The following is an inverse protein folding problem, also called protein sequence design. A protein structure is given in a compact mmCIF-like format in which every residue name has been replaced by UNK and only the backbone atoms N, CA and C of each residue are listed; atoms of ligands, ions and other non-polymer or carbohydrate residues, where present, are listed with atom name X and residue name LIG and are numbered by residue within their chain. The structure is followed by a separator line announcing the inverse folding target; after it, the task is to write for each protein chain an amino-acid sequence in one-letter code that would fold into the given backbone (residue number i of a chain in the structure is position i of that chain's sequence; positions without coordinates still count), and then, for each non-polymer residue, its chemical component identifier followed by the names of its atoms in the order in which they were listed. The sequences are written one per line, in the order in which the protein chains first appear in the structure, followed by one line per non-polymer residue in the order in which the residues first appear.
data_IF_449893699136
#
_entry.id   IF_449893699136
#
_cell.length_a   1.000
_cell.length_b   1.000
_cell.length_c   1.000
_cell.angle_alpha   90.00
_cell.angle_beta   90.00
_cell.angle_gamma   90.00
#
_symmetry.space_group_name_H-M   'P 1'
#
loop_
_entity.id
_entity.type
_entity.pdbx_description
1 polymer ?
#
# COMPACT_ATOMS: atom_id res chain seq x y z
N UNK A 1 -97.32 74.13 21.14
CA UNK A 1 -97.02 73.09 20.77
C UNK A 1 -95.86 72.73 19.61
N UNK A 2 -95.32 73.97 19.21
CA UNK A 2 -94.80 73.74 18.17
C UNK A 2 -93.07 73.84 18.61
N UNK A 3 -92.98 74.60 19.85
CA UNK A 3 -91.84 74.90 20.45
C UNK A 3 -91.07 73.66 21.03
N UNK A 4 -91.82 72.90 21.20
CA UNK A 4 -91.35 71.89 22.24
C UNK A 4 -90.74 70.61 21.03
N UNK A 5 -91.18 70.47 20.14
CA UNK A 5 -90.62 69.76 18.81
C UNK A 5 -89.86 69.99 18.36
N UNK A 6 -89.25 71.26 18.60
CA UNK A 6 -88.19 71.85 17.73
C UNK A 6 -86.96 71.98 18.75
N UNK A 7 -87.06 71.79 19.94
CA UNK A 7 -86.51 71.23 20.96
C UNK A 7 -85.76 69.84 21.26
N UNK A 8 -86.61 69.18 20.75
CA UNK A 8 -86.40 67.80 20.64
C UNK A 8 -85.49 67.17 19.45
N UNK A 9 -85.75 67.72 18.71
CA UNK A 9 -85.60 67.62 17.22
C UNK A 9 -84.01 68.27 17.51
N UNK A 10 -83.37 69.15 17.85
CA UNK A 10 -82.26 69.41 18.52
C UNK A 10 -81.37 68.64 19.15
N UNK A 11 -82.20 68.34 20.05
CA UNK A 11 -81.43 67.44 21.23
C UNK A 11 -81.58 66.09 20.47
N UNK A 12 -81.82 65.24 19.63
CA UNK A 12 -81.35 64.50 19.17
C UNK A 12 -80.15 64.80 17.96
N UNK A 13 -80.15 65.40 17.22
CA UNK A 13 -79.44 65.50 16.72
C UNK A 13 -78.27 65.94 16.99
N UNK A 14 -78.09 66.60 18.02
CA UNK A 14 -76.51 66.73 18.71
C UNK A 14 -76.37 65.37 19.98
N UNK A 15 -76.82 64.39 19.82
CA UNK A 15 -77.02 63.10 20.47
C UNK A 15 -76.55 61.82 19.34
N UNK A 16 -77.03 62.10 17.87
CA UNK A 16 -76.59 61.95 17.23
C UNK A 16 -75.57 62.04 16.28
N UNK A 17 -74.65 63.15 16.23
CA UNK A 17 -73.32 63.57 16.04
C UNK A 17 -72.46 63.71 16.76
N UNK A 18 -72.78 63.41 18.50
CA UNK A 18 -71.82 62.55 19.45
C UNK A 18 -71.70 61.27 19.16
N UNK A 19 -72.70 60.66 18.73
CA UNK A 19 -72.87 58.99 18.54
C UNK A 19 -71.84 58.90 17.29
N UNK A 20 -71.72 59.76 16.14
CA UNK A 20 -70.98 59.42 15.06
C UNK A 20 -69.79 59.50 15.42
N UNK A 21 -69.30 60.81 16.07
CA UNK A 21 -67.49 61.35 16.43
C UNK A 21 -67.32 59.96 17.54
N UNK A 22 -68.07 59.56 18.64
CA UNK A 22 -67.85 58.22 19.15
C UNK A 22 -67.11 56.77 17.98
N UNK A 23 -67.85 56.83 17.31
CA UNK A 23 -67.73 55.86 16.28
C UNK A 23 -66.66 55.83 15.27
N UNK A 24 -66.21 57.17 15.22
CA UNK A 24 -64.81 57.27 13.95
C UNK A 24 -63.88 56.44 14.67
N UNK A 25 -63.46 55.06 14.40
CA UNK A 25 -62.03 54.81 14.42
C UNK A 25 -60.86 55.42 13.66
N UNK A 26 -59.82 56.09 13.99
CA UNK A 26 -58.65 56.38 13.65
C UNK A 26 -58.58 55.52 12.25
N UNK A 27 -58.49 56.72 10.94
CA UNK A 27 -58.52 56.53 9.34
C UNK A 27 -58.07 55.46 9.31
N UNK A 28 -58.64 54.11 8.37
CA UNK A 28 -58.30 53.05 8.21
C UNK A 28 -56.80 53.12 7.38
N UNK A 29 -56.53 54.49 7.22
CA UNK A 29 -55.39 54.21 6.09
C UNK A 29 -54.20 54.29 7.38
N UNK A 30 -54.11 54.83 8.37
CA UNK A 30 -53.08 54.43 9.90
C UNK A 30 -53.02 53.05 10.02
N UNK A 31 -54.31 52.27 10.21
CA UNK A 31 -54.51 50.92 10.80
C UNK A 31 -53.66 50.11 9.00
N UNK A 32 -54.28 50.43 8.17
CA UNK A 32 -53.46 49.69 6.89
C UNK A 32 -52.19 49.80 6.75
N UNK A 33 -51.41 51.29 7.10
CA UNK A 33 -50.07 51.23 7.24
C UNK A 33 -49.32 50.65 8.24
N UNK A 34 -49.92 50.53 9.57
CA UNK A 34 -49.67 49.83 10.61
C UNK A 34 -49.17 48.12 10.28
N UNK A 35 -50.51 47.78 9.71
CA UNK A 35 -50.24 46.36 9.34
C UNK A 35 -49.18 45.89 8.23
N UNK A 36 -49.25 47.09 6.92
CA UNK A 36 -47.90 46.80 6.36
C UNK A 36 -46.83 47.05 6.57
N UNK A 37 -46.79 47.75 7.76
CA UNK A 37 -45.25 47.96 7.88
C UNK A 37 -45.15 46.55 9.05
N UNK A 38 -45.78 46.48 9.92
CA UNK A 38 -45.20 45.08 10.61
C UNK A 38 -45.34 43.50 9.77
N UNK A 39 -45.99 43.36 8.42
CA UNK A 39 -45.55 42.67 7.27
C UNK A 39 -44.83 42.63 6.51
N UNK A 40 -44.01 43.27 6.60
CA UNK A 40 -42.55 43.55 5.69
C UNK A 40 -41.26 43.33 6.94
N UNK A 41 -41.71 44.15 8.41
CA UNK A 41 -40.88 43.37 9.26
C UNK A 41 -40.82 42.17 9.68
N UNK A 42 -41.83 40.93 9.22
CA UNK A 42 -41.81 40.16 9.51
C UNK A 42 -41.04 39.37 8.47
N UNK A 43 -41.08 39.44 7.35
CA UNK A 43 -39.80 38.89 6.15
C UNK A 43 -38.54 38.92 6.05
N UNK A 44 -38.46 39.58 7.36
CA UNK A 44 -36.58 39.71 6.93
C UNK A 44 -35.60 38.69 8.23
N UNK A 45 -36.32 37.84 8.43
CA UNK A 45 -35.00 36.62 9.47
C UNK A 45 -34.08 36.56 8.58
N UNK A 46 -33.05 36.23 8.58
CA UNK A 46 -32.25 35.98 8.12
C UNK A 46 -32.03 34.70 7.25
N UNK A 47 -32.20 34.23 6.28
CA UNK A 47 -31.97 32.87 5.63
C UNK A 47 -30.76 31.76 5.78
N UNK A 48 -30.41 32.64 7.07
CA UNK A 48 -29.04 31.82 7.28
C UNK A 48 -29.28 30.40 8.43
N UNK A 49 -30.50 30.61 8.89
CA UNK A 49 -30.35 29.47 10.08
C UNK A 49 -31.29 27.87 10.14
N UNK A 50 -31.66 28.05 8.50
CA UNK A 50 -32.44 26.73 8.00
C UNK A 50 -31.66 26.03 7.44
N UNK A 51 -30.41 26.65 6.95
CA UNK A 51 -29.40 26.20 5.72
C UNK A 51 -28.69 25.62 7.30
N UNK A 52 -28.43 25.41 8.13
CA UNK A 52 -27.22 25.49 9.71
C UNK A 52 -27.71 23.57 9.57
N UNK A 53 -29.22 23.35 9.80
CA UNK A 53 -29.83 22.14 10.38
C UNK A 53 -30.21 21.43 9.25
N UNK A 54 -30.24 21.62 8.17
CA UNK A 54 -30.57 20.51 7.03
C UNK A 54 -28.76 19.82 6.66
N UNK A 55 -27.75 21.03 6.55
CA UNK A 55 -26.54 20.80 6.32
C UNK A 55 -25.54 19.64 7.20
N UNK A 56 -26.03 20.40 8.28
CA UNK A 56 -25.41 18.99 9.62
C UNK A 56 -26.08 17.96 9.90
N UNK A 57 -27.25 17.80 8.95
CA UNK A 57 -27.91 16.02 8.77
C UNK A 57 -27.46 15.45 7.58
N UNK A 58 -27.05 16.30 6.43
CA UNK A 58 -26.57 15.90 5.47
C UNK A 58 -24.89 15.49 5.47
N UNK A 59 -24.24 16.16 6.55
CA UNK A 59 -22.98 16.29 6.66
C UNK A 59 -22.43 14.72 7.09
N UNK A 60 -23.36 14.97 8.41
CA UNK A 60 -23.66 13.20 9.53
C UNK A 60 -23.81 12.38 8.19
N UNK A 61 -24.83 12.49 7.31
CA UNK A 61 -25.34 10.96 6.45
C UNK A 61 -24.19 11.43 5.54
N UNK A 62 -23.38 12.18 5.31
CA UNK A 62 -22.42 12.04 4.15
C UNK A 62 -20.85 11.21 5.17
N UNK A 63 -20.95 12.08 6.37
CA UNK A 63 -19.56 11.13 7.27
C UNK A 63 -19.79 9.76 7.52
N UNK A 64 -21.12 9.36 7.90
CA UNK A 64 -21.37 8.27 7.91
C UNK A 64 -20.88 6.90 6.49
N UNK A 65 -21.61 7.56 5.67
CA UNK A 65 -21.39 6.80 3.88
C UNK A 65 -19.91 6.78 3.53
N UNK A 66 -19.30 7.99 4.01
CA UNK A 66 -17.30 8.21 3.85
C UNK A 66 -16.87 7.06 5.04
N UNK A 67 -17.28 6.72 6.49
CA UNK A 67 -17.28 6.24 7.29
C UNK A 67 -17.67 4.59 6.93
N UNK A 68 -18.47 3.96 6.18
CA UNK A 68 -19.18 3.01 5.56
C UNK A 68 -17.84 2.56 4.22
N UNK A 69 -18.19 3.32 3.31
CA UNK A 69 -16.82 3.25 2.16
C UNK A 69 -15.72 2.93 2.20
N UNK A 70 -15.09 4.13 3.10
CA UNK A 70 -13.69 4.15 4.22
C UNK A 70 -12.82 3.45 4.67
N UNK A 71 -13.86 2.40 5.26
CA UNK A 71 -13.70 1.24 6.19
C UNK A 71 -12.55 0.65 5.69
N UNK A 72 -11.28 0.73 6.70
CA UNK A 72 -10.27 -0.04 6.31
C UNK A 72 -9.95 -1.32 5.93
N UNK A 73 -10.05 -2.06 5.11
CA UNK A 73 -10.02 -3.51 5.15
C UNK A 73 -9.47 -4.13 5.68
N UNK A 74 -9.93 -4.84 6.62
CA UNK A 74 -9.33 -5.74 7.65
C UNK A 74 -8.40 -6.89 7.48
N UNK A 75 -6.74 -6.19 7.18
CA UNK A 75 -5.42 -7.33 6.77
C UNK A 75 -6.13 -8.78 7.22
N UNK A 76 -5.74 -9.69 6.76
CA UNK A 76 -6.11 -10.88 6.86
C UNK A 76 -5.08 -11.48 8.04
N UNK A 77 -5.55 -12.28 8.87
CA UNK A 77 -4.96 -12.33 10.17
C UNK A 77 -4.24 -13.80 9.25
N UNK A 78 -3.06 -14.20 10.12
CA UNK A 78 -2.20 -16.00 9.80
C UNK A 78 -2.60 -16.42 10.97
N UNK A 79 -2.38 -17.96 11.27
CA UNK A 79 -2.84 -18.52 12.65
C UNK A 79 -1.68 -19.69 12.28
N UNK A 80 -1.15 -20.35 12.90
CA UNK A 80 0.13 -21.43 12.85
C UNK A 80 -0.11 -22.32 14.22
N UNK A 81 -0.79 -23.30 14.36
CA UNK A 81 -0.56 -24.05 15.74
C UNK A 81 -1.39 -23.32 16.67
N UNK A 82 -2.72 -22.46 16.88
CA UNK A 82 -3.31 -21.85 17.29
C UNK A 82 -2.42 -20.40 17.59
N UNK A 83 -1.32 -20.22 17.00
CA UNK A 83 -0.56 -18.87 17.45
C UNK A 83 -0.37 -17.93 16.41
N UNK A 84 -0.54 -16.60 16.37
CA UNK A 84 -1.10 -15.29 15.19
C UNK A 84 0.52 -15.08 14.34
N UNK A 85 0.65 -15.59 13.24
CA UNK A 85 2.25 -15.44 12.71
C UNK A 85 2.03 -13.51 11.79
N UNK A 86 3.05 -13.10 12.20
CA UNK A 86 3.14 -12.10 11.53
C UNK A 86 4.09 -11.69 10.32
N UNK A 87 3.88 -10.44 9.69
CA UNK A 87 4.76 -10.52 8.72
C UNK A 87 5.85 -10.59 8.92
N UNK A 88 6.62 -11.25 8.04
CA UNK A 88 8.16 -11.72 8.10
C UNK A 88 8.43 -13.11 9.37
N UNK A 89 6.92 -13.65 9.68
CA UNK A 89 7.16 -14.83 10.11
C UNK A 89 7.30 -15.95 10.07
N UNK A 90 8.48 -16.65 10.48
CA UNK A 90 9.17 -17.80 9.69
C UNK A 90 8.64 -18.84 10.66
N UNK A 91 8.05 -19.90 9.71
CA UNK A 91 7.55 -21.48 10.08
C UNK A 91 8.22 -22.46 9.66
N UNK A 92 8.79 -23.27 10.56
CA UNK A 92 8.91 -24.48 9.93
C UNK A 92 8.36 -26.02 10.63
N UNK A 93 8.27 -26.25 9.47
CA UNK A 93 7.51 -27.95 10.14
C UNK A 93 8.49 -28.99 10.39
N UNK A 94 8.89 -29.10 11.47
CA UNK A 94 10.60 -29.73 11.71
C UNK A 94 9.88 -31.20 11.74
N UNK A 95 8.68 -31.32 12.45
CA UNK A 95 8.71 -32.83 12.71
C UNK A 95 7.16 -33.63 12.48
N UNK A 96 6.13 -32.32 12.42
CA UNK A 96 4.93 -33.02 11.83
C UNK A 96 4.81 -31.86 10.80
N UNK A 97 3.11 -32.23 10.14
CA UNK A 97 2.98 -31.25 9.03
C UNK A 97 2.47 -30.13 9.83
N UNK A 98 2.63 -28.89 9.47
CA UNK A 98 2.14 -27.51 10.06
C UNK A 98 0.88 -26.93 9.37
N UNK A 99 -0.19 -26.85 9.84
CA UNK A 99 -1.08 -25.70 8.68
C UNK A 99 -0.84 -24.63 9.28
N UNK A 100 -0.84 -23.27 8.00
CA UNK A 100 -1.11 -21.90 8.32
C UNK A 100 -2.26 -21.69 7.71
N UNK A 101 -3.38 -21.40 8.87
CA UNK A 101 -4.52 -20.96 8.56
C UNK A 101 -4.47 -19.18 8.15
N UNK A 102 -5.75 -18.61 7.15
CA UNK A 102 -5.98 -17.29 7.18
C UNK A 102 -6.97 -17.20 7.52
N UNK A 103 -7.27 -15.71 7.61
CA UNK A 103 -8.73 -15.55 8.46
C UNK A 103 -9.85 -15.39 7.14
N UNK A 104 -9.42 -15.54 6.11
CA UNK A 104 -10.38 -15.67 4.44
C UNK A 104 -10.87 -17.01 4.31
N UNK A 105 -10.28 -18.27 5.31
CA UNK A 105 -10.67 -18.98 5.21
C UNK A 105 -9.51 -20.15 4.26
N UNK A 106 -7.96 -19.46 3.53
CA UNK A 106 -7.40 -20.12 2.85
C UNK A 106 -6.49 -20.98 4.03
N UNK A 107 -5.82 -21.58 3.78
CA UNK A 107 -5.13 -23.18 4.44
C UNK A 107 -4.07 -23.22 3.62
N UNK A 108 -2.83 -23.61 4.17
CA UNK A 108 -1.66 -23.50 3.63
C UNK A 108 -1.33 -24.53 4.42
N UNK A 109 -1.09 -25.71 4.32
CA UNK A 109 -0.51 -27.21 4.73
C UNK A 109 0.98 -27.50 4.61
N UNK A 110 2.18 -27.27 5.31
CA UNK A 110 3.45 -27.24 5.11
C UNK A 110 3.92 -29.04 5.60
N UNK A 111 4.20 -29.45 5.01
CA UNK A 111 4.65 -31.26 5.09
C UNK A 111 6.09 -30.93 6.09
N UNK A 112 6.65 -32.08 6.40
CA UNK A 112 7.51 -32.27 7.26
C UNK A 112 8.70 -32.05 6.86
N UNK A 113 9.44 -30.90 7.33
CA UNK A 113 10.51 -29.90 7.02
C UNK A 113 10.50 -29.45 6.15
N UNK A 114 9.13 -28.80 5.78
CA UNK A 114 8.68 -27.99 4.80
C UNK A 114 9.14 -26.12 6.04
N UNK A 115 9.80 -25.11 5.41
CA UNK A 115 10.12 -24.20 5.64
C UNK A 115 9.26 -22.99 4.63
N UNK A 116 8.42 -22.07 5.70
CA UNK A 116 8.14 -21.16 4.75
C UNK A 116 8.20 -19.66 5.45
N UNK A 117 8.16 -19.03 4.87
CA UNK A 117 8.16 -17.43 5.32
C UNK A 117 7.05 -16.28 4.97
N UNK A 118 6.10 -15.69 5.69
CA UNK A 118 5.23 -15.24 5.38
C UNK A 118 5.66 -13.69 5.08
N UNK A 119 5.85 -13.58 3.86
CA UNK A 119 6.32 -11.96 3.51
C UNK A 119 5.61 -10.85 3.30
N UNK A 120 4.55 -11.22 2.99
CA UNK A 120 3.38 -9.83 3.68
C UNK A 120 1.85 -10.46 3.83
N UNK A 121 1.27 -10.11 4.51
CA UNK A 121 -0.57 -10.08 4.46
C UNK A 121 -1.15 -8.68 4.22
N UNK A 122 -2.27 -8.88 3.37
CA UNK A 122 -3.28 -7.54 3.17
C UNK A 122 -4.60 -7.81 3.27
N UNK A 123 -5.71 -7.30 3.19
CA UNK A 123 -6.96 -7.73 2.98
C UNK A 123 -7.65 -8.35 1.41
N UNK A 124 -6.81 -8.36 0.49
CA UNK A 124 -6.65 -9.15 -0.68
C UNK A 124 -5.96 -10.71 -0.59
N UNK A 125 -5.03 -10.73 0.06
CA UNK A 125 -4.29 -12.02 0.50
C UNK A 125 -2.91 -11.68 0.92
N UNK A 126 -1.97 -12.78 0.81
CA UNK A 126 -0.55 -13.15 1.23
C UNK A 126 0.22 -13.28 0.80
N UNK A 127 1.61 -12.93 0.40
CA UNK A 127 2.68 -13.41 0.01
C UNK A 127 3.30 -14.55 0.55
N UNK A 128 3.28 -15.46 0.20
CA UNK A 128 4.27 -16.79 1.18
C UNK A 128 5.15 -17.24 0.06
N UNK A 129 6.71 -17.46 0.91
CA UNK A 129 8.17 -17.65 0.62
C UNK A 129 8.23 -19.39 0.93
N UNK A 130 8.14 -20.64 -0.09
CA UNK A 130 8.47 -21.49 -0.03
C UNK A 130 10.29 -21.65 -0.14
N UNK A 131 10.47 -22.01 1.37
CA UNK A 131 12.16 -21.76 1.08
C UNK A 131 12.58 -23.13 0.92
N UNK A 132 11.79 -24.44 1.56
CA UNK A 132 12.33 -25.32 1.04
C UNK A 132 11.36 -26.01 1.38
N UNK A 133 10.98 -27.97 1.15
CA UNK A 133 10.46 -28.88 1.32
C UNK A 133 8.67 -28.48 -0.02
N UNK A 134 7.70 -29.10 0.86
CA UNK A 134 6.23 -29.46 0.84
C UNK A 134 5.31 -28.56 0.86
N UNK A 135 4.55 -28.09 0.25
CA UNK A 135 3.32 -27.17 0.45
C UNK A 135 2.14 -27.33 -0.21
N UNK A 136 1.01 -27.73 0.70
CA UNK A 136 -0.30 -28.30 0.20
C UNK A 136 -1.22 -27.12 0.30
N UNK A 137 -1.49 -26.33 -0.76
CA UNK A 137 -2.37 -24.64 -0.57
C UNK A 137 -3.91 -25.22 -1.24
N UNK A 138 -4.44 -25.00 -0.37
CA UNK A 138 -5.95 -24.89 -0.35
C UNK A 138 -5.99 -23.06 -0.26
N UNK A 139 -6.58 -21.81 -1.51
CA UNK A 139 -6.75 -20.83 -1.58
C UNK A 139 -8.08 -20.87 -1.83
N UNK A 140 -8.69 -19.80 -0.99
CA UNK A 140 -10.19 -19.67 -1.23
C UNK A 140 -10.50 -18.49 -2.65
N UNK A 141 -11.21 -18.43 -3.40
CA UNK A 141 -10.80 -18.06 -5.07
C UNK A 141 -12.41 -16.97 -4.09
N UNK A 142 -11.27 -15.56 -4.63
CA UNK A 142 -12.08 -14.14 -4.47
C UNK A 142 -11.44 -13.31 -5.45
N UNK A 143 -12.96 -12.50 -6.41
CA UNK A 143 -12.71 -11.56 -7.15
C UNK A 143 -11.65 -10.81 -7.42
N UNK A 144 -11.01 -10.55 -6.54
CA UNK A 144 -9.64 -9.44 -6.34
C UNK A 144 -8.71 -10.04 -5.05
N UNK A 145 -8.31 -11.21 -5.29
CA UNK A 145 -7.82 -12.57 -4.93
C UNK A 145 -6.21 -12.48 -5.11
N UNK A 146 -5.29 -11.91 -4.14
CA UNK A 146 -3.13 -11.73 -4.69
C UNK A 146 -2.76 -12.41 -3.74
N UNK A 147 -3.41 -13.71 -4.00
CA UNK A 147 -2.18 -15.04 -3.30
C UNK A 147 -0.57 -15.11 -4.21
N UNK A 148 0.08 -15.37 -3.54
CA UNK A 148 1.80 -15.87 -4.14
C UNK A 148 2.13 -16.37 -3.14
N UNK A 149 2.73 -18.20 -3.67
CA UNK A 149 3.54 -18.71 -3.39
C UNK A 149 4.66 -18.12 -3.78
N UNK A 150 5.95 -17.67 -3.83
CA UNK A 150 7.19 -17.39 -4.21
C UNK A 150 7.79 -19.10 -3.91
N UNK A 151 8.72 -19.60 -4.64
CA UNK A 151 9.45 -20.60 -4.35
C UNK A 151 10.91 -20.39 -5.26
N UNK A 152 12.29 -19.84 -4.09
CA UNK A 152 12.83 -19.15 -5.26
C UNK A 152 12.95 -18.36 -5.68
N UNK A 153 13.42 -18.41 -7.11
CA UNK A 153 13.61 -17.93 -8.28
C UNK A 153 11.75 -17.47 -8.82
N UNK A 154 10.68 -18.49 -8.30
CA UNK A 154 9.70 -18.82 -8.52
C UNK A 154 8.66 -18.19 -8.40
N UNK A 155 7.08 -17.43 -9.29
CA UNK A 155 6.51 -17.30 -8.33
C UNK A 155 5.21 -17.58 -8.76
N UNK A 156 4.20 -18.63 -8.18
CA UNK A 156 3.04 -19.36 -8.42
C UNK A 156 1.95 -18.21 -7.66
N UNK A 157 1.41 -17.81 -8.96
CA UNK A 157 0.35 -16.98 -8.72
C UNK A 157 -1.26 -17.71 -8.52
N UNK A 158 -1.82 -17.45 -7.41
CA UNK A 158 -3.02 -17.95 -7.42
C UNK A 158 -4.18 -17.19 -6.94
N UNK A 159 -5.15 -17.18 -7.73
CA UNK A 159 -6.47 -16.51 -7.70
C UNK A 159 -7.75 -17.52 -7.09
N UNK A 160 -7.55 -18.58 -6.71
CA UNK A 160 -8.39 -19.41 -5.87
C UNK A 160 -8.42 -21.43 -6.45
N UNK A 161 -7.88 -22.07 -5.42
CA UNK A 161 -7.10 -23.48 -6.42
C UNK A 161 -6.57 -24.21 -5.77
N UNK A 162 -6.60 -26.02 -5.45
CA UNK A 162 -5.85 -26.75 -4.17
C UNK A 162 -4.78 -27.17 -5.67
N UNK A 163 -3.81 -26.95 -4.71
CA UNK A 163 -1.81 -27.73 -5.74
C UNK A 163 -1.53 -27.70 -4.70
N UNK A 164 -0.25 -28.33 -4.92
CA UNK A 164 0.71 -28.89 -4.00
C UNK A 164 1.99 -27.98 -4.76
N UNK A 165 2.87 -27.65 -4.12
CA UNK A 165 4.41 -27.06 -4.54
C UNK A 165 5.05 -27.65 -3.70
N UNK A 166 6.30 -28.09 -4.10
CA UNK A 166 7.81 -28.39 -3.86
C UNK A 166 8.60 -28.11 -4.08
N UNK A 167 9.82 -27.26 -3.80
CA UNK A 167 10.79 -26.31 -3.85
C UNK A 167 12.27 -27.21 -2.98
N UNK A 168 12.75 -27.18 -4.00
CA UNK A 168 14.34 -27.75 -3.43
C UNK A 168 15.46 -26.41 -3.82
N UNK A 169 15.88 -25.93 -2.25
CA UNK A 169 16.53 -24.86 -3.16
C UNK A 169 18.19 -25.39 -3.74
N UNK A 170 18.77 -26.52 -3.19
CA UNK A 170 20.05 -27.20 -3.86
C UNK A 170 19.94 -27.26 -5.07
N UNK A 171 18.98 -27.69 -5.64
CA UNK A 171 18.48 -27.56 -7.48
C UNK A 171 18.08 -26.64 -8.10
N UNK A 172 17.56 -25.69 -6.99
CA UNK A 172 16.68 -24.55 -7.48
C UNK A 172 15.52 -24.93 -7.99
N UNK A 173 14.58 -26.34 -8.03
CA UNK A 173 13.75 -27.02 -8.78
C UNK A 173 12.41 -26.78 -8.00
N UNK A 174 11.26 -25.63 -8.64
CA UNK A 174 10.22 -26.07 -8.16
C UNK A 174 9.40 -26.93 -9.34
N UNK A 175 8.49 -28.12 -8.09
CA UNK A 175 7.31 -28.40 -8.84
C UNK A 175 6.20 -28.31 -8.54
N UNK A 176 5.34 -27.98 -9.30
CA UNK A 176 3.69 -27.99 -9.16
C UNK A 176 2.89 -28.89 -9.26
N UNK A 177 2.09 -29.70 -8.69
CA UNK A 177 0.71 -30.74 -8.99
C UNK A 177 -0.32 -30.07 -8.97
N UNK A 178 -0.97 -29.79 -9.77
CA UNK A 178 -2.72 -28.76 -9.59
C UNK A 178 -3.87 -30.20 -9.44
N UNK A 179 -4.41 -29.93 -8.22
CA UNK A 179 -5.45 -30.55 -7.95
C UNK A 179 -6.90 -29.94 -8.00
N UNK A 180 -6.97 -29.03 -7.92
CA UNK A 180 -8.09 -27.83 -8.27
C UNK A 180 -7.60 -26.03 -9.11
N UNK A 181 -8.45 -26.11 -10.02
CA UNK A 181 -8.30 -24.44 -10.64
C UNK A 181 -7.33 -24.18 -11.50
N UNK A 182 -6.78 -23.24 -11.48
CA UNK A 182 -5.31 -23.15 -12.32
C UNK A 182 -4.41 -22.05 -12.01
N UNK A 183 -3.39 -22.07 -11.72
CA UNK A 183 -2.11 -21.56 -11.16
C UNK A 183 -1.27 -20.73 -12.33
N UNK A 184 -0.71 -19.41 -12.39
CA UNK A 184 0.58 -18.77 -13.35
C UNK A 184 1.80 -19.52 -12.50
N UNK A 185 2.64 -19.85 -12.81
CA UNK A 185 3.67 -19.88 -12.61
C UNK A 185 4.67 -18.92 -13.28
N UNK A 186 5.52 -17.95 -12.77
CA UNK A 186 6.29 -16.69 -13.29
C UNK A 186 7.92 -16.46 -12.82
N UNK A 187 8.68 -16.01 -13.32
CA UNK A 187 9.56 -15.92 -12.54
C UNK A 187 11.07 -16.59 -13.01
N UNK A 188 12.20 -16.67 -12.32
CA UNK A 188 13.14 -17.99 -12.78
C UNK A 188 13.69 -17.28 -14.10
N UNK A 189 13.99 -18.99 -14.42
CA UNK A 189 14.50 -18.93 -16.07
C UNK A 189 13.12 -18.88 -16.67
N UNK A 190 12.32 -18.83 -16.35
CA UNK A 190 10.96 -18.62 -17.67
C UNK A 190 10.64 -17.66 -18.48
N UNK A 191 10.85 -17.57 -19.58
CA UNK A 191 10.90 -16.36 -20.55
C UNK A 191 9.40 -15.86 -20.56
N UNK A 192 8.67 -16.42 -20.46
CA UNK A 192 7.15 -16.63 -20.21
C UNK A 192 6.02 -17.07 -19.20
N UNK A 193 4.93 -16.28 -18.80
CA UNK A 193 4.11 -17.27 -18.02
C UNK A 193 3.49 -18.33 -18.54
N UNK A 194 3.86 -19.72 -17.10
CA UNK A 194 3.44 -20.80 -17.48
C UNK A 194 1.69 -20.37 -16.83
N UNK A 195 1.02 -21.34 -17.32
CA UNK A 195 -0.43 -21.96 -17.07
C UNK A 195 -0.68 -23.32 -16.41
N UNK A 196 -0.39 -23.97 -15.88
CA UNK A 196 -0.68 -25.06 -15.06
C UNK A 196 -2.63 -25.45 -14.69
N UNK A 197 -3.46 -25.78 -15.30
CA UNK A 197 -5.01 -26.42 -15.11
C UNK A 197 -4.86 -27.67 -14.70
N UNK A 198 -6.12 -28.25 -13.97
CA UNK A 198 -7.03 -28.96 -13.96
C UNK A 198 -6.24 -29.82 -13.34
N UNK A 199 -5.70 -31.86 -13.48
CA UNK A 199 -4.43 -32.40 -12.99
C UNK A 199 -3.36 -32.20 -13.40
N UNK A 200 -2.65 -31.58 -14.01
CA UNK A 200 -1.59 -31.12 -14.89
C UNK A 200 0.03 -30.91 -13.57
N UNK A 201 0.98 -31.16 -13.88
CA UNK A 201 1.97 -31.11 -13.03
C UNK A 201 2.90 -30.32 -13.68
N UNK A 202 4.19 -29.26 -13.41
CA UNK A 202 4.90 -28.89 -13.73
C UNK A 202 6.05 -29.14 -12.78
N UNK A 203 7.54 -29.19 -13.94
CA UNK A 203 8.62 -28.96 -13.17
C UNK A 203 9.44 -28.03 -14.18
N UNK A 204 10.07 -27.09 -13.12
CA UNK A 204 10.40 -25.98 -13.35
C UNK A 204 12.01 -25.95 -12.38
N UNK A 205 13.15 -25.95 -13.92
CA UNK A 205 14.47 -25.87 -13.26
C UNK A 205 15.33 -25.03 -14.03
N UNK A 206 16.36 -24.07 -13.32
CA UNK A 206 17.30 -23.04 -13.86
C UNK A 206 17.94 -23.48 -13.64
N UNK A 207 18.29 -24.42 -15.44
CA UNK A 207 19.41 -24.85 -15.73
C UNK A 207 20.76 -24.15 -15.98
N UNK A 208 22.18 -24.38 -14.96
CA UNK A 208 23.21 -24.54 -15.71
C UNK A 208 23.22 -25.67 -15.94
N UNK A 209 23.41 -26.23 -17.06
CA UNK A 209 24.37 -27.60 -17.27
C UNK A 209 25.99 -27.32 -16.83
N UNK A 210 26.33 -27.38 -15.69
CA UNK A 210 27.19 -28.29 -15.86
C UNK A 210 27.78 -29.91 -15.89
N UNK A 211 27.80 -29.51 -17.09
CA UNK A 211 28.08 -31.13 -17.51
C UNK A 211 28.68 -31.80 -16.76
N UNK A 212 28.81 -32.27 -16.18
CA UNK A 212 29.34 -33.60 -15.10
C UNK A 212 29.48 -34.55 -15.98
N UNK A 213 30.25 -34.75 -17.19
CA UNK A 213 30.46 -35.80 -17.68
C UNK A 213 30.60 -36.83 -16.98
N UNK A 214 30.03 -38.11 -17.20
CA UNK A 214 29.81 -39.41 -16.37
C UNK A 214 31.66 -39.81 -16.24
N UNK A 215 31.95 -40.19 -15.07
CA UNK A 215 33.42 -40.83 -14.91
C UNK A 215 33.11 -41.86 -15.75
N UNK A 216 33.99 -42.14 -16.48
CA UNK A 216 34.59 -43.50 -17.50
C UNK A 216 34.69 -44.08 -15.91
N UNK A 217 34.28 -45.59 -16.37
CA UNK A 217 34.48 -46.81 -15.62
C UNK A 217 35.81 -47.18 -15.20
N UNK A 218 35.63 -47.90 -14.22
CA UNK A 218 36.40 -48.54 -13.11
C UNK A 218 38.46 -49.00 -13.60
N UNK A 219 39.45 -47.79 -13.78
CA UNK A 219 40.69 -48.56 -13.46
C UNK A 219 41.43 -48.46 -12.39
N UNK A 220 41.53 -49.74 -11.73
CA UNK A 220 42.05 -50.04 -10.60
C UNK A 220 43.78 -48.56 -10.34
N UNK A 221 43.44 -47.96 -9.09
CA UNK A 221 44.65 -47.43 -8.89
C UNK A 221 45.97 -48.07 -8.08
N UNK A 222 46.81 -48.31 -8.88
CA UNK A 222 48.21 -48.65 -8.80
C UNK A 222 48.52 -47.89 -7.62
N UNK A 223 48.59 -47.75 -6.40
CA UNK A 223 49.87 -46.46 -6.02
C UNK A 223 50.82 -46.32 -6.21
N UNK A 224 51.75 -45.05 -6.25
CA UNK A 224 52.66 -44.63 -6.26
C UNK A 224 52.98 -43.91 -4.64
N UNK A 225 54.54 -44.27 -4.15
CA UNK A 225 54.57 -43.66 -2.94
C UNK A 225 54.56 -42.32 -2.55
N UNK A 226 54.15 -41.82 -1.40
CA UNK A 226 54.53 -40.16 -0.31
C UNK A 226 55.55 -39.64 -0.83
N UNK A 227 55.70 -38.27 -1.44
CA UNK A 227 56.43 -37.41 -0.43
C UNK A 227 55.88 -36.69 0.32
N UNK A 228 56.57 -36.67 1.37
CA UNK A 228 56.62 -35.71 2.82
C UNK A 228 55.76 -34.57 2.64
N UNK A 229 54.71 -34.47 3.22
CA UNK A 229 54.11 -33.42 4.19
C UNK A 229 54.80 -31.80 4.52
N UNK A 230 54.60 -31.06 3.56
CA UNK A 230 54.36 -29.92 4.10
C UNK A 230 52.99 -29.42 4.05
N UNK A 231 53.06 -28.32 5.83
CA UNK A 231 51.90 -28.15 6.18
C UNK A 231 51.33 -26.98 5.51
N UNK A 232 49.91 -27.19 5.26
CA UNK A 232 48.97 -26.68 4.60
C UNK A 232 49.38 -25.26 5.28
N UNK A 233 49.11 -24.02 4.88
CA UNK A 233 49.18 -22.29 4.99
C UNK A 233 47.57 -22.39 5.63
N UNK A 234 47.36 -21.49 6.48
CA UNK A 234 46.41 -21.41 7.36
C UNK A 234 45.19 -21.15 6.05
N UNK A 235 43.82 -22.22 6.21
CA UNK A 235 42.71 -21.64 5.67
C UNK A 235 42.54 -20.11 5.58
N UNK A 236 42.27 -19.63 4.33
CA UNK A 236 41.82 -17.85 4.19
C UNK A 236 40.15 -17.57 5.00
N UNK A 237 40.42 -17.06 6.30
CA UNK A 237 38.64 -16.77 6.90
C UNK A 237 37.82 -16.39 5.44
N UNK A 238 36.87 -17.54 5.10
CA UNK A 238 36.29 -17.27 4.13
C UNK A 238 35.37 -15.96 5.12
N UNK A 239 35.30 -14.55 3.94
CA UNK A 239 34.76 -12.99 4.14
C UNK A 239 33.32 -13.94 4.49
N UNK A 240 32.40 -12.96 5.38
CA UNK A 240 31.01 -13.53 5.11
C UNK A 240 30.95 -12.57 3.75
N UNK A 241 30.05 -13.37 3.01
CA UNK A 241 29.35 -12.81 1.59
C UNK A 241 28.25 -11.72 2.29
N UNK A 242 28.43 -10.84 1.52
CA UNK A 242 27.50 -9.43 2.81
C UNK A 242 26.19 -9.97 1.41
N UNK A 243 26.34 -10.17 0.58
CA UNK A 243 25.01 -10.55 -0.41
C UNK A 243 24.05 -11.93 -0.02
N UNK A 244 24.97 -13.03 0.70
CA UNK A 244 24.37 -13.97 1.14
C UNK A 244 23.45 -13.48 2.46
N UNK A 245 23.90 -13.11 2.90
CA UNK A 245 23.53 -12.73 4.67
C UNK A 245 22.12 -11.48 4.11
N UNK A 246 22.46 -10.59 3.55
CA UNK A 246 21.51 -9.93 2.78
C UNK A 246 20.02 -10.73 2.24
N UNK A 247 20.50 -11.91 1.63
CA UNK A 247 19.80 -12.57 0.97
C UNK A 247 18.72 -13.13 2.14
N UNK A 248 19.28 -13.77 3.39
CA UNK A 248 19.02 -14.46 4.13
C UNK A 248 18.11 -13.44 5.34
N UNK A 249 18.34 -12.14 5.05
CA UNK A 249 17.26 -11.09 5.94
C UNK A 249 18.23 -10.54 7.13
N UNK A 250 19.67 -10.68 7.15
CA UNK A 250 20.62 -10.70 8.00
C UNK A 250 20.90 -9.32 7.53
N UNK A 251 19.92 -8.16 7.70
CA UNK A 251 20.44 -7.04 6.79
C UNK A 251 21.63 -6.27 7.98
N UNK A 252 21.86 -6.54 9.36
CA UNK A 252 23.07 -5.56 10.13
C UNK A 252 23.98 -5.95 10.15
N UNK A 253 23.93 -7.52 9.53
CA UNK A 253 25.61 -8.40 9.40
C UNK A 253 25.71 -8.55 7.87
N UNK A 254 24.91 -8.29 6.91
CA UNK A 254 25.09 -7.63 5.72
C UNK A 254 25.94 -6.51 5.72
N UNK A 255 24.97 -5.31 6.33
CA UNK A 255 25.66 -4.30 6.31
C UNK A 255 27.07 -3.64 6.53
N UNK A 256 27.43 -4.94 7.93
CA UNK A 256 28.67 -4.80 8.58
C UNK A 256 30.35 -5.54 7.75
N UNK A 257 29.50 -6.37 7.18
CA UNK A 257 30.38 -7.03 5.50
C UNK A 257 30.47 -6.46 5.12
N UNK A 258 29.65 -5.80 4.42
CA UNK A 258 29.77 -4.54 3.10
C UNK A 258 30.58 -3.59 3.53
N UNK A 259 30.59 -3.10 4.33
CA UNK A 259 31.49 -2.02 5.36
C UNK A 259 32.79 -2.68 5.33
N UNK A 260 33.17 -3.65 5.97
CA UNK A 260 34.40 -4.41 6.19
C UNK A 260 34.97 -4.55 4.43
N UNK A 261 34.10 -4.68 3.65
CA UNK A 261 34.80 -5.44 2.27
C UNK A 261 35.06 -3.86 1.30
N UNK A 262 34.05 -2.81 1.83
CA UNK A 262 34.92 -0.98 1.47
C UNK A 262 33.79 -1.14 0.65
N UNK A 263 32.45 -0.47 1.58
CA UNK A 263 31.18 -0.31 1.27
C UNK A 263 31.36 1.08 -0.35
N UNK A 264 32.50 1.91 -0.02
CA UNK A 264 32.22 3.01 -1.31
C UNK A 264 32.63 2.29 -2.18
N UNK A 265 33.71 1.40 -2.34
CA UNK A 265 34.50 0.49 -3.37
C UNK A 265 32.92 -0.68 -4.34
N UNK A 266 31.79 -0.75 -3.28
CA UNK A 266 30.93 -2.01 -3.59
C UNK A 266 29.99 -0.79 -4.23
N UNK A 267 30.22 0.46 -4.15
CA UNK A 267 29.19 1.76 -4.58
C UNK A 267 29.62 2.05 -6.47
N UNK A 268 30.78 1.64 -6.24
CA UNK A 268 31.51 2.03 -7.84
C UNK A 268 31.40 0.68 -8.59
N UNK A 269 31.57 -0.51 -7.59
CA UNK A 269 32.39 -1.85 -8.71
C UNK A 269 31.23 -2.78 -9.30
N UNK A 270 29.62 -2.70 -7.54
CA UNK A 270 28.60 -3.71 -8.38
C UNK A 270 28.10 -3.48 -9.52
N UNK A 271 27.02 -4.26 -9.78
CA UNK A 271 26.42 -4.72 -10.88
C UNK A 271 24.71 -3.79 -10.26
N UNK A 272 23.82 -3.49 -11.36
CA UNK A 272 22.68 -2.79 -11.18
C UNK A 272 21.78 -3.35 -9.49
N UNK A 273 22.03 -4.29 -9.77
CA UNK A 273 21.29 -5.71 -9.12
C UNK A 273 22.26 -5.36 -7.87
N UNK A 274 23.21 -5.43 -7.44
CA UNK A 274 24.11 -5.45 -6.74
C UNK A 274 24.24 -4.19 -5.49
N UNK A 275 23.53 -3.32 -6.36
CA UNK A 275 23.39 -2.04 -5.46
C UNK A 275 21.97 -1.18 -4.63
N UNK A 276 21.48 -2.26 -5.52
CA UNK A 276 19.58 -2.49 -5.06
C UNK A 276 19.67 -3.41 -3.81
N UNK A 277 20.17 -4.22 -3.88
CA UNK A 277 20.47 -4.89 -2.83
C UNK A 277 21.37 -4.66 -1.57
N UNK A 278 22.82 -3.84 -1.58
CA UNK A 278 23.61 -2.95 -1.14
C UNK A 278 22.41 -1.87 -0.18
N UNK A 279 21.80 -1.46 -1.13
CA UNK A 279 20.96 -0.38 -1.00
C UNK A 279 19.90 -0.49 0.23
N UNK A 280 19.02 -2.08 -0.01
CA UNK A 280 18.56 -2.48 0.50
C UNK A 280 18.61 -2.47 2.29
N UNK A 281 19.69 -3.32 2.08
CA UNK A 281 20.58 -4.15 3.23
C UNK A 281 20.54 -3.51 4.22
N UNK A 282 21.09 -1.76 3.74
CA UNK A 282 21.90 -0.67 4.36
C UNK A 282 20.25 -0.02 5.31
N UNK A 283 19.44 -0.28 4.10
CA UNK A 283 18.22 0.58 4.74
C UNK A 283 17.39 -0.25 5.77
N UNK A 284 17.63 -1.55 5.16
CA UNK A 284 16.69 -2.44 6.53
C UNK A 284 17.38 -2.98 7.41
N UNK A 285 19.16 -2.27 7.54
CA UNK A 285 19.72 -2.15 8.70
C UNK A 285 19.29 -1.08 9.69
N UNK A 286 18.94 -0.41 9.29
CA UNK A 286 18.58 1.15 10.09
C UNK A 286 19.23 2.33 9.29
N UNK A 287 20.70 1.98 8.62
CA UNK A 287 21.63 2.80 7.97
C UNK A 287 20.59 3.67 7.04
N UNK A 288 20.32 5.13 7.14
CA UNK A 288 19.51 5.43 5.98
C UNK A 288 20.55 6.36 5.56
N UNK A 289 22.14 6.81 5.36
CA UNK A 289 23.09 7.26 4.99
C UNK A 289 23.79 6.41 3.86
N UNK A 290 24.08 5.20 4.30
CA UNK A 290 24.65 4.11 3.76
C UNK A 290 23.33 3.38 2.39
N UNK A 291 22.65 3.75 2.99
CA UNK A 291 21.17 3.74 2.13
C UNK A 291 21.43 4.51 0.60
N UNK A 292 21.29 5.79 1.20
CA UNK A 292 21.53 7.10 0.23
C UNK A 292 22.37 6.97 -0.41
N UNK A 293 24.00 6.35 -0.19
CA UNK A 293 25.24 6.17 -1.01
C UNK A 293 25.08 5.36 -2.05
N UNK A 294 24.05 4.19 -1.50
CA UNK A 294 23.82 2.81 -2.63
C UNK A 294 23.28 3.46 -4.01
N UNK A 295 22.08 3.94 -2.98
CA UNK A 295 20.96 4.41 -4.21
C UNK A 295 21.57 5.52 -5.25
N UNK A 296 22.37 6.85 -4.47
CA UNK A 296 22.46 7.62 -5.42
C UNK A 296 23.81 7.16 -6.32
N UNK A 297 24.33 5.82 -6.23
CA UNK A 297 25.68 5.43 -7.08
C UNK A 297 24.91 4.94 -8.33
N UNK A 298 23.88 3.82 -8.18
CA UNK A 298 22.90 3.22 -8.30
C UNK A 298 21.97 4.27 -9.83
N UNK A 299 21.73 5.39 -9.57
CA UNK A 299 21.06 6.38 -10.00
C UNK A 299 22.05 6.86 -11.17
N UNK A 300 23.72 7.47 -10.13
CA UNK A 300 24.34 7.88 -11.23
C UNK A 300 24.58 7.07 -12.76
N UNK A 301 25.20 5.72 -11.76
CA UNK A 301 25.70 4.42 -12.79
C UNK A 301 24.57 3.96 -13.77
N UNK A 302 23.56 3.96 -13.53
CA UNK A 302 22.27 2.99 -14.26
C UNK A 302 21.41 3.73 -14.30
N UNK A 303 21.49 5.09 -14.91
CA UNK A 303 21.08 6.21 -14.90
C UNK A 303 19.70 5.81 -16.72
N UNK A 304 18.59 6.21 -16.35
CA UNK A 304 17.31 5.51 -17.20
C UNK A 304 16.90 3.98 -16.62
N UNK A 305 17.58 3.77 -16.35
CA UNK A 305 17.27 2.02 -15.76
C UNK A 305 15.94 2.17 -15.05
N UNK A 306 14.90 0.75 -15.03
CA UNK A 306 13.89 0.60 -14.12
C UNK A 306 14.73 0.54 -12.32
N UNK A 307 15.97 -0.01 -12.39
CA UNK A 307 16.33 -0.16 -11.09
C UNK A 307 16.61 1.16 -10.55
N UNK A 308 17.33 2.28 -11.20
CA UNK A 308 17.85 4.10 -11.22
C UNK A 308 16.05 4.54 -10.75
N UNK A 309 15.37 4.37 -11.34
CA UNK A 309 14.03 5.14 -10.41
C UNK A 309 13.30 4.39 -9.35
N UNK A 310 13.26 3.03 -9.23
CA UNK A 310 13.48 2.42 -7.89
C UNK A 310 14.07 3.25 -7.14
N UNK A 311 15.18 3.53 -6.84
CA UNK A 311 16.18 4.12 -6.49
C UNK A 311 15.58 5.22 -6.05
N UNK A 312 15.17 6.41 -6.99
CA UNK A 312 15.14 7.29 -6.81
C UNK A 312 13.61 7.72 -5.94
N UNK A 313 12.60 6.34 -6.13
CA UNK A 313 11.75 6.11 -4.68
C UNK A 313 12.30 5.86 -3.14
N UNK A 314 12.59 5.56 -3.62
CA UNK A 314 13.70 4.65 -2.32
C UNK A 314 14.36 5.87 -1.65
N UNK A 315 15.22 6.74 -2.16
CA UNK A 315 15.76 8.21 -1.85
C UNK A 315 14.77 8.73 -1.55
N UNK A 316 13.37 9.05 -2.11
CA UNK A 316 12.25 10.03 -1.62
C UNK A 316 11.61 9.44 -0.06
N UNK A 317 11.76 8.08 -0.06
CA UNK A 317 11.15 7.38 1.68
C UNK A 317 11.83 7.56 2.44
N UNK A 318 13.38 7.71 2.22
CA UNK A 318 14.59 7.87 3.09
C UNK A 318 14.73 9.58 3.81
N UNK A 319 14.29 10.41 2.54
CA UNK A 319 14.21 11.69 2.98
C UNK A 319 12.80 11.98 3.34
N UNK A 320 11.50 11.37 2.90
CA UNK A 320 10.64 11.92 3.99
C UNK A 320 10.44 11.33 5.50
N UNK A 321 10.57 10.19 5.46
CA UNK A 321 10.29 9.15 6.71
C UNK A 321 11.37 9.52 7.77
N UNK A 322 12.60 9.43 7.27
CA UNK A 322 14.23 9.78 7.87
C UNK A 322 14.02 10.92 8.59
N UNK A 323 14.36 11.97 7.47
CA UNK A 323 14.85 13.03 7.82
C UNK A 323 13.99 14.48 7.67
N UNK A 324 12.47 13.68 7.26
CA UNK A 324 11.63 15.09 7.32
C UNK A 324 12.36 15.99 6.03
N UNK A 325 13.24 15.69 4.95
CA UNK A 325 12.96 16.47 4.00
C UNK A 325 12.31 16.49 3.04
N UNK A 326 11.17 17.16 3.12
CA UNK A 326 10.45 17.11 2.58
C UNK A 326 10.73 17.69 0.92
N UNK A 327 11.59 19.04 0.77
CA UNK A 327 12.36 19.24 -0.44
C UNK A 327 13.25 17.88 -1.13
N UNK A 328 13.75 17.75 -0.83
CA UNK A 328 14.38 16.35 -0.73
C UNK A 328 13.46 15.67 -1.75
N UNK A 329 12.70 14.77 -0.48
CA UNK A 329 11.27 14.08 -1.29
C UNK A 329 10.41 14.31 -1.79
N UNK A 330 10.34 15.84 -2.55
CA UNK A 330 9.63 16.10 -3.82
C UNK A 330 10.43 15.89 -4.96
N UNK A 331 11.60 16.30 -4.40
CA UNK A 331 12.73 16.18 -6.06
C UNK A 331 12.64 14.61 -6.36
N UNK A 332 12.40 13.72 -5.56
CA UNK A 332 12.82 12.17 -5.56
C UNK A 332 11.33 11.99 -5.92
N UNK A 333 10.82 11.82 -5.14
CA UNK A 333 9.42 11.33 -5.98
C UNK A 333 8.67 11.85 -7.45
N UNK A 334 9.20 13.10 -7.65
CA UNK A 334 8.90 13.80 -8.70
C UNK A 334 10.20 13.25 -9.85
N UNK A 335 10.66 12.72 -9.57
CA UNK A 335 12.11 12.01 -10.31
C UNK A 335 11.41 10.72 -11.17
N UNK A 336 10.64 10.10 -10.17
CA UNK A 336 10.52 8.72 -9.68
C UNK A 336 9.22 8.39 -10.89
N UNK A 337 8.24 9.45 -10.55
CA UNK A 337 6.97 9.79 -11.39
C UNK A 337 7.44 10.16 -12.90
N UNK A 338 8.70 11.09 -13.41
CA UNK A 338 8.70 11.56 -14.75
C UNK A 338 9.55 10.28 -15.60
N UNK A 339 9.84 9.42 -14.58
CA UNK A 339 10.92 8.21 -15.09
C UNK A 339 9.94 7.05 -15.21
N UNK A 340 8.84 6.63 -14.22
CA UNK A 340 8.17 5.55 -14.44
C UNK A 340 6.66 6.85 -14.03
N UNK A 341 5.67 6.84 -15.38
CA UNK A 341 4.41 7.41 -14.85
C UNK A 341 3.34 6.49 -14.70
N UNK A 342 3.18 5.10 -14.91
CA UNK A 342 2.86 4.07 -14.85
C UNK A 342 3.56 2.59 -14.02
N UNK A 343 4.88 3.23 -13.08
CA UNK A 343 5.42 2.29 -12.73
C UNK A 343 4.98 1.51 -11.27
N UNK A 344 5.08 0.76 -10.20
CA UNK A 344 4.59 -0.42 -9.53
C UNK A 344 4.16 0.72 -8.11
N UNK A 345 5.50 1.68 -7.88
CA UNK A 345 4.94 2.87 -6.79
C UNK A 345 4.13 4.21 -7.12
N UNK A 346 4.19 4.16 -8.43
CA UNK A 346 3.33 5.49 -8.55
C UNK A 346 2.06 6.00 -8.18
N UNK A 347 1.48 5.13 -7.74
CA UNK A 347 0.46 5.61 -6.75
C UNK A 347 1.04 6.03 -5.08
N UNK A 348 2.09 5.02 -4.99
CA UNK A 348 2.61 5.76 -3.79
C UNK A 348 2.98 7.14 -3.72
N UNK A 349 4.04 6.94 -4.48
CA UNK A 349 4.87 8.53 -4.88
C UNK A 349 4.42 9.52 -4.67
N UNK A 350 3.04 9.69 -6.13
CA UNK A 350 1.89 10.51 -6.14
C UNK A 350 1.59 11.52 -5.04
N UNK A 351 1.40 10.08 -3.87
CA UNK A 351 0.64 10.51 -2.57
C UNK A 351 1.25 11.12 -1.92
N UNK A 352 2.87 10.44 -1.69
CA UNK A 352 3.59 11.08 -0.75
C UNK A 352 4.71 12.75 -1.69
N UNK A 353 4.28 12.41 -2.61
CA UNK A 353 4.68 13.73 -3.64
C UNK A 353 3.85 15.05 -2.97
N UNK A 354 2.54 14.58 -2.88
CA UNK A 354 1.32 15.68 -3.04
C UNK A 354 1.54 16.12 -1.03
N UNK A 355 1.66 15.01 -0.21
CA UNK A 355 1.86 15.39 0.99
C UNK A 355 3.26 16.04 1.43
N UNK A 356 4.05 15.81 0.54
CA UNK A 356 5.55 16.36 1.30
C UNK A 356 5.15 18.19 0.34
N UNK A 357 4.65 18.49 -0.94
CA UNK A 357 4.27 19.85 -1.04
C UNK A 357 3.65 20.61 -0.38
N UNK A 358 2.74 19.85 0.44
CA UNK A 358 1.70 20.42 1.13
C UNK A 358 2.32 20.85 2.70
N UNK A 359 3.46 19.92 2.95
CA UNK A 359 4.39 19.87 4.49
C UNK A 359 5.07 21.28 4.29
N UNK A 360 5.70 21.55 2.81
CA UNK A 360 6.45 22.52 2.54
C UNK A 360 5.71 23.52 2.68
N UNK A 361 3.89 23.97 2.17
CA UNK A 361 3.67 25.25 2.35
C UNK A 361 3.52 25.75 0.63
N UNK A 362 3.53 24.74 0.23
CA UNK A 362 3.61 25.04 -1.17
C UNK A 362 1.85 24.19 -1.95
N UNK A 363 1.11 24.85 -1.50
CA UNK A 363 -0.18 24.39 -1.93
C UNK A 363 -0.79 24.52 -3.19
N UNK A 364 -0.04 25.05 -4.11
CA UNK A 364 -0.56 25.23 -5.57
C UNK A 364 -0.11 23.93 -6.18
N UNK A 365 1.22 23.37 -5.60
CA UNK A 365 1.92 22.23 -6.19
C UNK A 365 1.11 21.11 -5.86
N UNK A 366 0.85 21.07 -4.38
CA UNK A 366 -0.25 19.98 -3.86
C UNK A 366 -1.42 20.34 -4.73
N UNK A 367 -2.19 20.84 -4.80
CA UNK A 367 -3.53 21.12 -5.57
C UNK A 367 -3.26 20.38 -6.74
N UNK A 368 -1.98 20.45 -7.68
CA UNK A 368 -1.96 20.24 -9.18
C UNK A 368 -1.69 18.63 -8.75
N UNK A 369 -1.02 18.27 -7.47
CA UNK A 369 -0.28 16.97 -7.43
C UNK A 369 -1.72 16.21 -7.06
N UNK A 370 -2.61 16.72 -6.54
CA UNK A 370 -3.94 16.21 -5.62
C UNK A 370 -5.25 15.55 -7.18
N UNK A 371 -5.09 17.10 -7.79
CA UNK A 371 -6.15 16.85 -9.22
C UNK A 371 -5.47 15.42 -10.22
N UNK A 372 -4.04 15.37 -10.08
CA UNK A 372 -3.07 14.42 -10.59
C UNK A 372 -4.06 12.96 -10.28
N UNK A 373 -3.63 13.09 -8.69
CA UNK A 373 -4.13 12.12 -7.75
C UNK A 373 -5.53 11.44 -7.94
N UNK A 374 -6.09 12.02 -8.24
CA UNK A 374 -7.74 12.07 -8.36
C UNK A 374 -8.10 11.18 -9.60
N UNK A 375 -7.62 11.87 -10.62
CA UNK A 375 -7.69 11.15 -12.17
C UNK A 375 -7.16 10.25 -12.12
N UNK A 376 -5.61 9.71 -11.79
CA UNK A 376 -5.52 8.42 -11.97
C UNK A 376 -6.05 6.94 -10.77
N UNK A 377 -5.95 7.57 -9.74
CA UNK A 377 -6.41 6.91 -8.90
C UNK A 377 -7.03 7.25 -7.81
N UNK A 378 -8.74 7.14 -8.53
CA UNK A 378 -9.59 7.83 -7.30
C UNK A 378 -10.50 7.29 -6.25
N UNK A 379 -9.81 6.03 -6.22
CA UNK A 379 -10.23 5.42 -4.76
C UNK A 379 -8.88 5.07 -4.21
N UNK A 380 -7.41 5.44 -4.11
CA UNK A 380 -6.39 4.98 -4.00
C UNK A 380 -6.16 5.55 -2.27
N UNK A 381 -4.89 5.01 -1.98
CA UNK A 381 -4.72 5.31 -0.25
C UNK A 381 -4.70 6.50 0.08
N UNK A 382 -4.20 7.93 -0.82
CA UNK A 382 -4.12 9.30 -0.44
C UNK A 382 -5.46 9.88 -1.37
N UNK A 383 -6.50 9.26 -1.36
CA UNK A 383 -7.27 10.14 -2.03
C UNK A 383 -8.30 11.12 -1.00
N UNK A 384 -8.57 10.51 0.21
CA UNK A 384 -9.12 11.56 0.87
C UNK A 384 -8.42 12.39 1.32
N UNK A 385 -7.25 12.85 1.06
CA UNK A 385 -6.35 13.96 1.46
C UNK A 385 -6.48 14.54 0.03
N UNK A 386 -5.96 13.95 -1.06
CA UNK A 386 -6.14 14.61 -2.52
C UNK A 386 -7.70 15.38 -2.49
N UNK A 387 -8.34 14.81 -2.34
CA UNK A 387 -9.63 15.45 -2.10
C UNK A 387 -9.93 16.84 -1.43
N UNK A 388 -9.64 16.76 -0.19
CA UNK A 388 -9.33 17.76 0.69
C UNK A 388 -8.22 19.35 0.07
N UNK A 389 -7.20 18.39 -0.59
CA UNK A 389 -6.68 19.58 -0.98
C UNK A 389 -7.29 20.37 -2.36
N UNK A 390 -7.86 19.41 -2.97
CA UNK A 390 -8.63 20.19 -4.57
C UNK A 390 -9.64 21.07 -3.76
N UNK A 391 -10.46 20.85 -2.63
CA UNK A 391 -11.25 21.80 -1.76
C UNK A 391 -11.17 23.10 -1.74
N UNK A 392 -9.75 23.19 -0.78
CA UNK A 392 -9.13 24.30 -0.57
C UNK A 392 -8.80 25.10 -1.64
#
# INVERSE_FOLDING_TARGET
MSHSLQNLADQIRVAQDEALERRSHAPAEQRLARIHAELGRRSAAPRRVWTVTAAALVAAAAAVVVWMVSRPAVPLSAMAGGKSVEVNGYLHAANAEQALSFSDGTRLTLAQNAAVRVVSIDARGARVALERGELHAAVIHRPEARWVVAAGPYQVLVTGTKFDARYEPGSETLRVEMREGSVRVTGGCLTSPRTLANQEQGEFRCGSPKAVAPPPEQAKPVAPPLPTASAPPPAPKVKADWRALASDGRFKAALAAAEAEGFSSLCTQESSDGLVQLGNAARLAGNPARAAEAYLALRQRFAGSAAAARAAFQLGRLAFDGSGDYAAARRWFGAYLAEQPGGGFAQEALGRLMEAEQRQGDGEAARRSATRYLAQFPSGAHAALARTLVAE
#
